data_IF_916925151724
#
_entry.id   IF_916925151724
#
_cell.length_a   1.000
_cell.length_b   1.000
_cell.length_c   1.000
_cell.angle_alpha   90.00
_cell.angle_beta   90.00
_cell.angle_gamma   90.00
#
_symmetry.space_group_name_H-M   'P 1'
#
loop_
_entity.id
_entity.type
_entity.pdbx_description
1 polymer ?
#
# COMPACT_ATOMS: atom_id res chain seq x y z
N UNK A 1 -0.44 -19.05 -24.92
CA UNK A 1 -1.40 -17.83 -24.36
C UNK A 1 -0.41 -16.83 -23.95
N UNK A 2 -0.12 -15.88 -24.57
CA UNK A 2 0.75 -14.73 -23.70
C UNK A 2 -0.43 -13.35 -23.54
N UNK A 3 -0.85 -13.26 -22.73
CA UNK A 3 -1.41 -12.04 -21.58
C UNK A 3 -0.93 -11.13 -21.91
N UNK A 4 -0.66 -9.96 -23.16
CA UNK A 4 0.26 -8.75 -22.59
C UNK A 4 0.00 -8.34 -21.53
N UNK A 5 1.01 -7.87 -20.76
CA UNK A 5 1.11 -7.43 -19.24
C UNK A 5 0.26 -6.28 -19.09
N UNK A 6 -0.38 -5.91 -18.17
CA UNK A 6 -1.19 -4.49 -18.03
C UNK A 6 -0.52 -3.79 -17.15
N UNK A 7 0.19 -3.09 -18.02
CA UNK A 7 1.78 -2.03 -17.06
C UNK A 7 0.79 -0.74 -16.43
N UNK A 8 -0.09 -0.80 -17.06
CA UNK A 8 -1.35 0.45 -16.74
C UNK A 8 -1.07 -0.09 -14.73
N UNK A 9 -1.65 -0.51 -14.57
CA UNK A 9 -1.94 -1.08 -13.40
C UNK A 9 -0.63 -0.99 -12.19
N UNK A 10 0.53 -1.12 -12.71
CA UNK A 10 1.56 -1.61 -12.13
C UNK A 10 2.10 0.24 -11.51
N UNK A 11 2.62 -0.10 -10.08
CA UNK A 11 2.89 1.11 -9.54
C UNK A 11 4.24 0.93 -8.20
N UNK A 12 4.97 1.63 -8.42
CA UNK A 12 6.07 1.89 -7.37
C UNK A 12 5.87 1.64 -6.13
N UNK A 13 6.53 0.54 -5.45
CA UNK A 13 6.29 0.62 -4.01
C UNK A 13 6.59 1.83 -3.28
N UNK A 14 6.29 2.43 -2.10
CA UNK A 14 6.33 3.34 -1.66
C UNK A 14 5.33 4.58 -1.94
N UNK A 15 4.89 4.41 -2.99
CA UNK A 15 4.22 5.45 -4.19
C UNK A 15 2.66 5.76 -2.97
N UNK A 16 2.35 7.08 -3.31
CA UNK A 16 0.95 7.51 -2.94
C UNK A 16 -0.15 7.11 -3.56
N UNK A 17 -1.11 6.61 -3.44
CA UNK A 17 -2.03 6.18 -3.54
C UNK A 17 -3.33 6.64 -2.49
N UNK A 18 -4.57 6.95 -2.90
CA UNK A 18 -5.52 7.79 -2.29
C UNK A 18 -6.89 6.53 -2.49
N UNK A 19 -6.71 5.59 -1.46
CA UNK A 19 -7.88 4.83 -2.05
C UNK A 19 -9.30 5.33 -1.21
N UNK A 20 -10.12 5.19 -2.42
CA UNK A 20 -11.63 5.22 -1.65
C UNK A 20 -12.06 4.85 -0.72
N UNK A 21 -13.00 6.03 0.21
CA UNK A 21 -13.88 5.30 1.21
C UNK A 21 -15.19 5.20 1.21
N UNK A 22 -15.23 4.00 1.16
CA UNK A 22 -17.31 3.21 1.02
C UNK A 22 -18.22 4.23 1.75
N UNK A 23 -18.75 4.41 0.61
CA UNK A 23 -20.27 6.08 1.19
C UNK A 23 -20.50 5.79 2.51
N UNK A 24 -20.68 4.44 2.81
CA UNK A 24 -21.53 3.77 4.35
C UNK A 24 -20.68 4.22 5.25
N UNK A 25 -19.59 4.63 5.04
CA UNK A 25 -18.83 4.95 6.30
C UNK A 25 -18.31 6.18 6.09
N UNK A 26 -19.36 6.81 4.93
CA UNK A 26 -18.62 8.63 4.88
C UNK A 26 -19.58 9.10 6.13
N UNK A 27 -19.33 10.09 7.37
CA UNK A 27 -20.14 11.37 8.14
C UNK A 27 -20.34 12.49 6.75
N UNK A 28 -21.30 13.01 7.27
CA UNK A 28 -20.83 14.76 6.21
C UNK A 28 -20.05 15.03 6.98
N UNK A 29 -19.05 15.49 5.61
CA UNK A 29 -17.85 16.62 5.48
C UNK A 29 -17.16 15.27 5.55
N UNK A 30 -16.81 14.32 5.68
CA UNK A 30 -15.75 13.05 5.72
C UNK A 30 -14.77 13.14 4.19
N UNK A 31 -13.57 12.65 4.95
CA UNK A 31 -12.45 12.91 3.26
C UNK A 31 -13.02 11.39 2.48
N UNK A 32 -13.15 11.67 1.64
CA UNK A 32 -13.47 10.72 0.54
C UNK A 32 -12.70 9.69 0.44
N UNK A 33 -11.58 9.97 0.70
CA UNK A 33 -10.45 8.93 0.09
C UNK A 33 -9.27 9.03 1.17
N UNK A 34 -8.48 8.00 1.49
CA UNK A 34 -7.66 7.67 2.15
C UNK A 34 -6.00 7.90 1.75
N UNK A 35 -4.64 8.47 2.21
CA UNK A 35 -3.70 8.31 1.68
C UNK A 35 -2.90 7.55 2.12
N UNK A 36 -2.51 6.55 1.27
CA UNK A 36 -1.47 5.73 1.91
C UNK A 36 -0.34 5.18 0.86
N UNK A 37 0.57 4.33 0.92
CA UNK A 37 1.79 4.07 0.27
C UNK A 37 1.63 2.60 -0.15
N UNK A 38 1.93 2.19 -1.57
CA UNK A 38 1.95 0.81 -2.19
C UNK A 38 2.53 0.09 -1.51
N UNK A 39 2.30 -1.08 -0.61
CA UNK A 39 3.25 -2.13 -0.43
C UNK A 39 3.28 -3.35 -1.33
N UNK A 40 2.26 -3.54 -1.97
CA UNK A 40 1.92 -5.00 -2.78
C UNK A 40 0.65 -4.48 -4.10
N UNK A 41 0.83 -5.51 -5.15
CA UNK A 41 0.28 -5.70 -5.96
C UNK A 41 -0.43 -6.99 -5.72
N UNK A 42 -1.58 -6.76 -5.30
CA UNK A 42 -2.96 -8.23 -5.47
C UNK A 42 -3.27 -8.58 -6.78
N UNK A 43 -3.79 -9.23 -6.73
CA UNK A 43 -4.76 -9.79 -7.72
C UNK A 43 -5.75 -8.91 -8.37
N UNK A 44 -6.19 -8.94 -9.65
CA UNK A 44 -7.30 -8.13 -10.48
C UNK A 44 -7.93 -7.66 -9.66
N UNK A 45 -8.81 -8.59 -9.24
CA UNK A 45 -9.72 -8.48 -8.02
C UNK A 45 -9.76 -7.37 -6.75
N UNK A 46 -8.69 -7.01 -6.66
CA UNK A 46 -8.19 -6.80 -5.17
C UNK A 46 -7.49 -5.52 -5.32
N UNK A 47 -6.66 -5.40 -6.62
CA UNK A 47 -6.08 -4.30 -6.98
C UNK A 47 -4.82 -4.09 -6.03
N UNK A 48 -4.72 -3.09 -5.06
CA UNK A 48 -2.97 -2.77 -4.36
C UNK A 48 -3.26 -3.47 -2.68
N UNK A 49 -2.34 -3.29 -2.43
CA UNK A 49 -2.32 -3.09 -0.76
C UNK A 49 -1.14 -1.92 -0.49
N UNK A 50 -2.43 -1.19 0.34
CA UNK A 50 -2.23 0.18 0.54
C UNK A 50 -1.82 0.09 2.31
N UNK A 51 -0.44 0.48 3.16
CA UNK A 51 -0.45 1.20 4.36
C UNK A 51 -0.82 2.57 4.31
N UNK A 52 -1.59 2.60 5.62
CA UNK A 52 -1.57 4.12 6.27
C UNK A 52 -0.75 4.34 7.50
N UNK A 53 0.14 5.40 7.08
CA UNK A 53 0.88 5.59 8.47
C UNK A 53 0.05 5.96 9.86
N UNK A 54 -0.58 6.38 9.57
CA UNK A 54 -1.79 7.50 10.14
C UNK A 54 -2.48 6.32 11.72
N UNK A 55 -2.78 5.42 10.74
CA UNK A 55 -3.47 4.55 11.61
C UNK A 55 -2.30 2.88 12.02
N UNK A 56 -1.77 2.97 10.91
CA UNK A 56 -0.33 1.48 10.69
C UNK A 56 -1.30 0.39 10.02
N UNK A 57 -2.13 0.49 9.81
CA UNK A 57 -3.27 -1.11 9.05
C UNK A 57 -2.74 -0.88 7.80
N UNK A 58 -2.94 -2.17 7.03
CA UNK A 58 -2.38 -2.63 5.44
C UNK A 58 -4.53 -2.31 5.05
N UNK A 59 -4.18 -2.29 4.39
CA UNK A 59 -6.08 -2.07 3.63
C UNK A 59 -5.64 -2.26 2.09
N UNK A 60 -6.32 -3.47 1.91
CA UNK A 60 -6.28 -3.93 0.05
C UNK A 60 -7.96 -3.10 -0.52
N UNK A 61 -7.52 -2.51 -2.00
CA UNK A 61 -7.88 -1.92 -2.39
C UNK A 61 -7.93 -1.70 -4.15
N UNK A 62 -9.12 -2.40 -4.64
CA UNK A 62 -9.06 -2.42 -6.21
C UNK A 62 -9.17 -0.74 -6.26
N UNK A 63 -9.82 0.22 -5.80
CA UNK A 63 -10.37 1.39 -6.19
C UNK A 63 -9.20 2.73 -5.51
N UNK A 64 -8.03 2.76 -6.01
CA UNK A 64 -7.10 3.61 -5.60
C UNK A 64 -6.64 4.96 -7.14
N UNK A 65 -6.72 6.03 -6.40
CA UNK A 65 -6.73 6.81 -7.35
C UNK A 65 -5.02 7.08 -6.86
N UNK A 66 -4.43 7.33 -7.61
CA UNK A 66 -2.80 7.33 -8.14
C UNK A 66 -2.70 8.94 -8.53
N UNK A 67 -1.69 10.30 -7.96
CA UNK A 67 -1.25 11.35 -8.90
C UNK A 67 -0.88 11.26 -9.80
N UNK A 68 -0.60 11.81 -10.98
CA UNK A 68 -0.05 11.81 -12.11
C UNK A 68 1.65 11.65 -11.87
N UNK A 69 2.05 12.61 -10.90
CA UNK A 69 3.69 12.57 -10.41
C UNK A 69 4.09 11.37 -9.25
N UNK A 70 4.68 10.86 -9.78
CA UNK A 70 5.66 10.00 -8.47
C UNK A 70 6.25 10.57 -7.63
N UNK A 71 4.61 10.31 -6.46
CA UNK A 71 4.79 10.84 -5.02
C UNK A 71 5.13 9.48 -4.21
N UNK A 72 6.45 9.66 -4.07
CA UNK A 72 6.84 8.21 -3.15
C UNK A 72 7.14 8.83 -2.12
N UNK A 73 7.07 8.25 -0.93
CA UNK A 73 7.84 8.87 0.29
C UNK A 73 9.21 8.37 0.28
N UNK A 74 10.03 9.50 0.39
CA UNK A 74 11.64 9.36 0.75
C UNK A 74 10.84 9.18 1.95
N UNK A 75 11.26 7.40 1.86
CA UNK A 75 11.75 6.48 2.92
C UNK A 75 13.20 7.17 3.67
N UNK A 76 12.87 7.89 4.52
CA UNK A 76 14.61 7.57 4.93
C UNK A 76 14.85 6.62 5.53
N UNK A 77 15.99 6.24 4.55
CA UNK A 77 17.18 4.90 4.38
C UNK A 77 17.27 4.46 5.79
N UNK A 78 16.83 5.33 6.90
CA UNK A 78 17.37 5.05 8.01
C UNK A 78 15.87 4.72 9.17
N UNK A 79 14.74 4.82 8.47
CA UNK A 79 13.20 4.27 9.28
C UNK A 79 12.90 3.12 8.60
N UNK A 80 13.43 3.03 7.44
CA UNK A 80 13.52 1.62 6.57
C UNK A 80 14.43 0.22 7.05
N UNK A 81 15.73 0.94 7.58
CA UNK A 81 16.24 0.22 7.97
C UNK A 81 16.11 -0.46 9.23
N UNK A 82 15.76 0.27 10.03
CA UNK A 82 14.76 0.09 11.52
C UNK A 82 13.60 -0.97 11.40
N UNK A 83 12.45 -0.55 10.52
CA UNK A 83 12.01 -1.58 10.66
C UNK A 83 12.66 -2.72 10.06
N UNK A 84 13.30 -3.15 8.62
CA UNK A 84 13.81 -4.59 8.59
C UNK A 84 14.80 -5.12 9.47
N UNK A 85 15.93 -4.08 10.61
CA UNK A 85 16.07 -5.03 11.70
C UNK A 85 15.00 -5.41 12.71
N UNK A 86 13.92 -5.05 12.57
CA UNK A 86 12.78 -5.15 13.74
C UNK A 86 11.87 -6.48 12.70
N UNK A 87 11.84 -6.62 11.49
CA UNK A 87 11.26 -7.52 10.93
C UNK A 87 12.48 -8.40 10.44
N UNK A 88 13.41 -8.74 10.67
CA UNK A 88 14.58 -9.83 10.36
C UNK A 88 14.91 -10.66 11.57
N UNK A 89 14.80 -9.62 12.87
CA UNK A 89 14.45 -10.19 14.26
C UNK A 89 13.28 -11.09 14.34
N UNK A 90 12.06 -10.73 13.98
CA UNK A 90 10.69 -11.18 14.44
C UNK A 90 10.58 -12.27 13.58
N UNK A 91 11.09 -12.13 11.91
CA UNK A 91 11.06 -13.34 11.37
C UNK A 91 11.64 -14.04 11.06
N UNK A 92 12.91 -14.37 12.20
CA UNK A 92 13.73 -15.15 12.00
C UNK A 92 13.32 -16.18 12.51
N UNK A 93 13.34 -17.24 11.45
CA UNK A 93 12.13 -18.86 11.49
C UNK A 93 12.43 -19.17 12.72
N UNK A 94 11.40 -19.45 13.72
CA UNK A 94 11.99 -20.48 15.01
C UNK A 94 11.06 -21.60 14.37
N UNK A 95 11.87 -22.82 14.23
CA UNK A 95 12.15 -23.84 13.69
C UNK A 95 10.53 -24.28 14.34
N UNK A 96 9.64 -24.74 13.34
CA UNK A 96 8.38 -25.46 14.58
C UNK A 96 9.18 -26.57 14.75
N UNK A 97 9.34 -26.82 16.39
CA UNK A 97 9.25 -28.49 16.70
C UNK A 97 8.07 -29.14 16.89
#
# INVERSE_FOLDING_TARGET
MGQKPQYNALRVFGNVGYAHVPPELHKKLDVKATRGHVVAHLGASKGWLLWFPETGKFIASAMVHFPKELLVCHVNLQAFHRLHHELDETWRFKPRN
#
